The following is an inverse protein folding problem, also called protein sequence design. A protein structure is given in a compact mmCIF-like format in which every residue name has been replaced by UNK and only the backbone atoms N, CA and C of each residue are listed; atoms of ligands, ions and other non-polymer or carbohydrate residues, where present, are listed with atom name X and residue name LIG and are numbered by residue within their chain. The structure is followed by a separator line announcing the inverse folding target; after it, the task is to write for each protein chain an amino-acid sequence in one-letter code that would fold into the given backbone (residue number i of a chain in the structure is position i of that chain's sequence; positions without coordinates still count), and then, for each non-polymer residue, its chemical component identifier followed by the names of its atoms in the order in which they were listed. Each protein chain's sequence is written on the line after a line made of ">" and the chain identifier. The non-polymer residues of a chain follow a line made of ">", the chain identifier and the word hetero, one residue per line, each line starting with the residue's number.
data_IF_009730452064
#
_entry.id   IF_009730452064
#
_cell.length_a   1.000
_cell.length_b   1.000
_cell.length_c   1.000
_cell.angle_alpha   90.00
_cell.angle_beta   90.00
_cell.angle_gamma   90.00
#
_symmetry.space_group_name_H-M   'P 1'
#
loop_
_entity.id
_entity.type
_entity.pdbx_description
1 polymer ?
#
# COMPACT_ATOMS: atom_id res chain seq x y z
N UNK A 1 -4.53 17.98 -22.42
CA UNK A 1 -3.96 16.32 -22.57
C UNK A 1 -3.67 16.74 -24.03
N UNK A 2 -2.40 16.81 -24.40
CA UNK A 2 -1.45 16.82 -25.27
C UNK A 2 -0.45 15.79 -25.53
N UNK A 3 -1.31 15.21 -27.00
CA UNK A 3 -0.23 14.06 -27.34
C UNK A 3 1.14 14.48 -28.29
N UNK A 4 2.19 13.97 -27.97
CA UNK A 4 3.55 14.70 -28.70
C UNK A 4 3.93 14.83 -29.61
N UNK A 5 4.60 16.02 -29.92
CA UNK A 5 5.01 15.72 -31.05
C UNK A 5 5.56 14.68 -32.07
N UNK A 6 5.29 14.07 -33.43
CA UNK A 6 5.78 13.08 -33.84
C UNK A 6 7.36 13.04 -34.01
N UNK A 7 8.26 14.77 -34.31
CA UNK A 7 9.06 14.79 -34.60
C UNK A 7 9.74 15.14 -32.94
N UNK A 8 9.37 14.85 -31.27
CA UNK A 8 9.80 14.87 -30.64
C UNK A 8 10.81 13.89 -30.39
N UNK A 9 12.51 14.13 -30.36
CA UNK A 9 13.26 13.20 -29.87
C UNK A 9 13.07 12.05 -28.96
N UNK A 10 12.45 12.19 -27.73
CA UNK A 10 11.97 11.52 -26.69
C UNK A 10 11.11 10.82 -26.74
N UNK A 11 9.91 11.10 -27.90
CA UNK A 11 8.90 10.53 -28.25
C UNK A 11 8.99 9.38 -29.07
N UNK A 12 10.33 9.71 -29.82
CA UNK A 12 10.40 8.84 -30.98
C UNK A 12 11.38 7.96 -30.04
N UNK A 13 12.05 8.23 -29.76
CA UNK A 13 12.63 6.94 -28.68
C UNK A 13 12.02 6.19 -27.72
N UNK A 14 10.77 6.50 -26.91
CA UNK A 14 10.00 5.78 -26.27
C UNK A 14 9.33 4.82 -27.19
N UNK A 15 8.68 5.24 -28.41
CA UNK A 15 8.02 4.59 -29.62
C UNK A 15 9.09 3.25 -29.67
N UNK A 16 10.44 3.55 -30.21
CA UNK A 16 11.37 2.30 -30.44
C UNK A 16 11.52 1.47 -29.73
N UNK A 17 11.90 1.57 -28.36
CA UNK A 17 12.23 0.94 -27.15
C UNK A 17 10.44 -0.16 -27.21
N UNK A 18 9.38 0.84 -26.75
CA UNK A 18 8.38 0.13 -26.70
C UNK A 18 8.58 -0.89 -28.48
N UNK A 19 8.21 -0.80 -29.05
CA UNK A 19 8.43 -1.58 -30.44
C UNK A 19 9.55 -2.56 -30.33
N UNK A 20 10.77 -2.81 -29.67
CA UNK A 20 11.96 -3.28 -29.15
C UNK A 20 11.01 -4.39 -28.54
N UNK A 21 10.66 -4.16 -27.16
CA UNK A 21 9.89 -4.87 -26.88
C UNK A 21 8.84 -5.92 -26.75
N UNK A 22 8.42 -5.45 -28.18
CA UNK A 22 7.16 -6.05 -28.54
C UNK A 22 5.66 -5.38 -27.92
N UNK A 23 6.02 -4.35 -27.33
CA UNK A 23 4.85 -3.98 -26.36
C UNK A 23 4.18 -2.68 -27.39
N UNK A 24 2.85 -2.52 -27.02
CA UNK A 24 2.08 -1.65 -28.00
C UNK A 24 2.22 -0.34 -26.57
N UNK A 25 2.47 0.93 -27.50
CA UNK A 25 2.60 2.49 -26.99
C UNK A 25 1.21 2.38 -25.98
N UNK A 26 1.48 3.44 -24.53
CA UNK A 26 0.25 3.51 -24.07
C UNK A 26 -0.11 4.48 -24.65
N UNK A 27 -2.00 4.09 -25.05
CA UNK A 27 -2.88 5.52 -25.14
C UNK A 27 -2.78 6.79 -24.70
N UNK A 28 -2.64 7.00 -23.62
CA UNK A 28 -1.96 8.13 -23.02
C UNK A 28 -0.41 8.12 -22.61
N UNK A 29 0.38 9.12 -23.31
CA UNK A 29 1.66 9.13 -23.19
C UNK A 29 1.74 9.71 -22.00
N UNK A 30 1.31 10.43 -21.44
CA UNK A 30 2.08 11.40 -19.43
C UNK A 30 1.41 10.22 -18.83
N UNK A 31 0.88 8.75 -19.17
CA UNK A 31 0.81 7.71 -17.84
C UNK A 31 1.93 6.56 -18.37
N UNK A 32 2.57 6.50 -19.06
CA UNK A 32 3.52 5.41 -19.44
C UNK A 32 5.32 6.39 -18.39
N UNK A 33 5.00 5.15 -17.33
CA UNK A 33 6.43 5.52 -16.35
C UNK A 33 7.68 5.79 -17.73
N UNK A 34 7.87 4.85 -18.75
CA UNK A 34 9.18 4.71 -19.24
C UNK A 34 9.20 6.13 -20.02
N UNK A 35 7.84 6.70 -20.46
CA UNK A 35 8.00 8.17 -21.09
C UNK A 35 8.66 9.22 -20.13
N UNK A 36 7.76 8.88 -19.03
CA UNK A 36 8.30 9.82 -17.89
C UNK A 36 9.89 9.76 -17.44
N UNK A 37 10.49 8.72 -17.71
CA UNK A 37 11.69 8.36 -17.29
C UNK A 37 12.79 8.83 -18.36
N UNK A 38 12.27 8.89 -19.70
CA UNK A 38 12.96 9.39 -21.00
C UNK A 38 13.22 11.09 -20.96
N UNK A 39 11.78 11.40 -20.51
CA UNK A 39 11.31 12.80 -20.53
C UNK A 39 12.83 13.37 -19.46
N UNK A 40 12.75 12.76 -17.88
CA UNK A 40 13.82 12.81 -17.30
C UNK A 40 14.76 13.05 -17.34
N UNK A 41 15.69 12.65 -18.86
CA UNK A 41 17.22 12.52 -19.08
C UNK A 41 17.30 10.83 -18.99
N UNK A 42 16.71 10.07 -18.22
CA UNK A 42 17.00 8.53 -18.20
C UNK A 42 17.09 7.76 -18.83
N UNK A 43 18.59 6.92 -18.98
CA UNK A 43 18.47 5.78 -20.02
C UNK A 43 17.21 4.69 -19.83
N UNK A 44 16.98 3.96 -20.89
CA UNK A 44 15.74 2.87 -20.76
C UNK A 44 16.54 1.74 -20.08
N UNK A 45 16.07 0.60 -19.06
CA UNK A 45 16.49 -0.38 -18.85
C UNK A 45 16.48 -1.39 -20.16
N UNK A 46 17.97 -2.15 -19.97
CA UNK A 46 17.80 -3.24 -21.08
C UNK A 46 16.52 -4.40 -20.68
N UNK A 47 16.04 -4.84 -19.77
CA UNK A 47 14.48 -5.24 -19.44
C UNK A 47 13.66 -4.56 -18.56
N UNK A 48 12.39 -4.69 -18.96
CA UNK A 48 11.71 -4.52 -18.34
C UNK A 48 12.06 -3.98 -16.67
N UNK A 49 11.73 -3.50 -15.94
CA UNK A 49 11.97 -3.42 -14.65
C UNK A 49 10.63 -4.81 -13.94
N UNK A 50 11.08 -5.06 -12.48
CA UNK A 50 9.98 -6.11 -11.95
C UNK A 50 8.62 -4.55 -11.84
N UNK A 51 7.41 -5.32 -11.08
CA UNK A 51 6.42 -4.57 -11.14
C UNK A 51 6.34 -4.49 -9.58
N UNK A 52 5.90 -3.25 -8.89
CA UNK A 52 5.16 -3.16 -7.75
C UNK A 52 3.80 -2.66 -8.25
N UNK A 53 2.94 -3.69 -7.54
CA UNK A 53 1.37 -3.42 -7.46
C UNK A 53 0.84 -2.68 -9.33
N UNK A 54 1.50 -3.50 -10.10
CA UNK A 54 1.61 -3.33 -11.80
C UNK A 54 2.27 -2.00 -12.33
N UNK A 55 2.72 -1.29 -11.04
CA UNK A 55 3.46 -0.13 -11.55
C UNK A 55 5.40 -0.41 -11.62
N UNK A 56 5.68 -0.46 -13.05
CA UNK A 56 7.52 -0.50 -12.82
C UNK A 56 8.31 0.32 -12.18
N UNK A 57 8.78 -0.63 -11.38
CA UNK A 57 9.59 -0.57 -10.06
C UNK A 57 11.13 -0.37 -10.60
N UNK A 58 11.47 0.98 -11.29
CA UNK A 58 13.18 1.15 -11.38
C UNK A 58 13.63 0.95 -10.25
N UNK A 59 13.32 1.69 -9.10
CA UNK A 59 13.99 1.70 -7.78
C UNK A 59 14.81 0.26 -7.37
N UNK A 60 13.78 -0.63 -7.68
CA UNK A 60 14.65 -2.28 -6.84
C UNK A 60 15.52 -2.54 -7.56
N UNK A 61 15.80 -2.07 -9.06
CA UNK A 61 16.93 -2.56 -9.76
C UNK A 61 17.90 -1.67 -9.77
N UNK A 62 17.76 -0.39 -9.90
CA UNK A 62 18.97 1.09 -9.57
C UNK A 62 19.42 1.20 -8.37
N UNK A 63 18.56 0.66 -7.31
CA UNK A 63 18.85 1.34 -5.99
C UNK A 63 19.66 0.26 -5.18
N UNK A 64 20.11 0.12 -3.88
CA UNK A 64 20.97 -0.63 -3.30
C UNK A 64 19.95 -0.25 -1.71
N UNK A 65 19.22 0.08 -1.73
CA UNK A 65 18.59 0.63 -0.31
C UNK A 65 17.30 -0.74 -0.48
N UNK A 66 16.94 -1.11 1.43
CA UNK A 66 16.46 -1.54 1.09
C UNK A 66 14.84 -1.00 1.16
N UNK A 67 13.63 -2.04 0.72
CA UNK A 67 12.38 -1.99 0.81
C UNK A 67 11.89 -2.64 1.48
N UNK A 68 10.92 -1.78 2.31
CA UNK A 68 10.41 -2.34 3.80
C UNK A 68 9.39 -1.55 3.82
N UNK A 69 8.18 -2.08 4.98
CA UNK A 69 8.08 -3.65 4.98
C UNK A 69 6.96 -4.14 3.76
N UNK A 70 7.18 -5.33 2.84
CA UNK A 70 6.43 -5.51 2.20
C UNK A 70 5.99 -6.87 2.64
N UNK A 71 5.06 -6.85 1.97
CA UNK A 71 3.97 -8.77 2.62
C UNK A 71 4.79 -9.88 2.56
N UNK A 72 4.70 -10.82 3.36
CA UNK A 72 5.26 -12.05 3.14
C UNK A 72 5.65 -12.73 1.79
N UNK A 73 5.76 -14.06 2.41
CA UNK A 73 5.95 -14.62 0.93
C UNK A 73 4.75 -15.65 0.85
N UNK A 74 3.92 -15.48 -0.41
CA UNK A 74 3.15 -15.99 -1.01
C UNK A 74 3.54 -17.06 -1.89
N UNK A 75 3.46 -17.99 -1.81
CA UNK A 75 3.58 -18.92 -2.88
C UNK A 75 3.33 -19.01 -3.58
N UNK A 76 4.04 -18.94 -4.91
CA UNK A 76 3.69 -18.45 -6.89
C UNK A 76 2.92 -20.33 -7.03
N UNK A 77 1.23 -19.97 -7.94
CA UNK A 77 0.86 -20.88 -8.28
C UNK A 77 0.67 -21.05 -9.57
N UNK A 78 0.74 -21.72 -10.26
CA UNK A 78 0.62 -21.73 -12.01
C UNK A 78 -0.77 -21.36 -12.40
N UNK A 79 -0.72 -20.74 -13.33
CA UNK A 79 -2.25 -20.41 -14.04
C UNK A 79 -2.42 -21.31 -14.51
N UNK A 80 -2.11 -22.16 -15.29
CA UNK A 80 -2.81 -23.43 -15.84
C UNK A 80 -1.81 -24.58 -15.70
N UNK A 81 -2.21 -25.89 -16.02
CA UNK A 81 -1.92 -26.75 -16.06
C UNK A 81 -0.32 -27.35 -16.63
N UNK A 82 -0.27 -26.45 -17.58
CA UNK A 82 0.70 -26.49 -18.90
C UNK A 82 1.75 -25.43 -18.52
N UNK A 83 1.55 -24.69 -17.31
CA UNK A 83 2.67 -23.83 -16.85
C UNK A 83 4.08 -24.93 -16.40
N UNK A 84 5.26 -24.48 -16.77
CA UNK A 84 6.32 -25.19 -15.54
C UNK A 84 6.17 -24.91 -14.31
N UNK A 85 6.18 -26.09 -13.53
CA UNK A 85 6.51 -25.85 -12.17
C UNK A 85 7.61 -25.24 -11.75
N UNK A 86 7.67 -23.57 -11.42
CA UNK A 86 8.72 -22.77 -10.67
C UNK A 86 8.50 -22.60 -9.57
N UNK A 87 10.12 -22.87 -9.10
CA UNK A 87 9.87 -22.22 -7.54
C UNK A 87 9.97 -20.88 -7.50
N UNK A 88 9.07 -20.21 -7.19
CA UNK A 88 8.89 -19.30 -6.93
C UNK A 88 7.79 -18.32 -6.09
N UNK A 89 7.74 -17.17 -5.55
CA UNK A 89 7.46 -16.27 -4.55
C UNK A 89 6.63 -15.22 -5.12
N UNK A 90 5.15 -14.25 -4.69
CA UNK A 90 4.40 -13.59 -4.76
C UNK A 90 5.16 -12.20 -4.28
N UNK A 91 6.16 -10.83 -5.19
CA UNK A 91 6.22 -9.52 -3.85
C UNK A 91 5.43 -8.87 -5.07
N UNK A 92 4.91 -8.10 -4.50
CA UNK A 92 4.07 -6.63 -4.56
C UNK A 92 3.27 -7.42 -5.79
N UNK A 93 2.48 -8.07 -6.00
CA UNK A 93 1.84 -8.59 -6.82
C UNK A 93 2.63 -9.15 -8.78
N UNK A 94 4.28 -9.20 -8.12
CA UNK A 94 4.58 -9.70 -9.60
C UNK A 94 5.61 -11.25 -8.45
N UNK A 95 5.61 -12.15 -10.17
CA UNK A 95 6.59 -13.46 -9.57
C UNK A 95 7.75 -13.25 -9.60
N UNK A 96 8.61 -13.49 -8.25
CA UNK A 96 9.52 -13.95 -8.68
C UNK A 96 10.09 -15.17 -8.35
N UNK A 97 11.48 -15.68 -8.76
CA UNK A 97 12.26 -16.74 -8.70
C UNK A 97 12.59 -17.02 -7.83
N UNK A 98 12.77 -17.90 -7.07
CA UNK A 98 13.37 -18.46 -5.88
C UNK A 98 14.70 -18.71 -6.19
N UNK A 99 15.76 -17.96 -5.89
CA UNK A 99 17.12 -19.08 -6.62
C UNK A 99 18.24 -19.72 -5.49
N UNK A 100 17.37 -18.69 -4.33
CA UNK A 100 18.35 -19.68 -3.22
C UNK A 100 17.34 -19.92 -1.60
N UNK A 101 16.96 -20.80 -0.91
CA UNK A 101 16.14 -20.63 0.00
C UNK A 101 17.04 -20.65 1.41
N UNK A 102 17.21 -19.79 1.90
CA UNK A 102 18.42 -19.48 3.02
C UNK A 102 17.64 -20.27 4.38
N UNK A 103 16.92 -19.58 4.48
CA UNK A 103 15.80 -19.93 6.13
C UNK A 103 14.05 -20.42 5.45
N UNK A 104 13.25 -20.73 6.45
CA UNK A 104 12.05 -20.13 6.25
C UNK A 104 11.92 -18.39 6.53
N UNK A 105 12.72 -17.79 6.87
CA UNK A 105 12.98 -15.93 7.04
C UNK A 105 13.64 -15.62 5.94
N UNK A 106 14.14 -16.23 5.06
CA UNK A 106 15.53 -15.53 4.39
C UNK A 106 15.59 -16.25 3.02
N UNK A 107 15.23 -15.71 1.82
CA UNK A 107 15.59 -16.37 0.33
C UNK A 107 16.25 -15.35 -0.41
N UNK A 108 17.00 -15.81 -1.68
CA UNK A 108 17.26 -15.06 -2.45
C UNK A 108 16.35 -15.05 -3.46
N UNK A 109 15.81 -14.04 -4.36
CA UNK A 109 15.08 -14.01 -5.43
C UNK A 109 15.56 -13.22 -6.76
N UNK A 110 14.89 -13.63 -7.76
CA UNK A 110 15.02 -12.85 -8.93
C UNK A 110 14.22 -12.82 -9.89
N UNK A 111 14.06 -12.07 -11.03
CA UNK A 111 13.13 -12.11 -11.56
C UNK A 111 13.44 -12.61 -13.00
N UNK A 112 12.60 -12.66 -14.18
CA UNK A 112 12.98 -13.76 -15.54
C UNK A 112 13.83 -13.02 -16.10
N UNK A 113 15.10 -13.18 -16.56
CA UNK A 113 15.96 -12.94 -17.59
C UNK A 113 16.95 -11.52 -16.90
N UNK A 114 16.63 -11.14 -15.52
CA UNK A 114 17.07 -10.10 -14.98
C UNK A 114 18.47 -11.39 -14.06
N UNK A 115 18.02 -12.78 -13.57
CA UNK A 115 18.94 -13.65 -13.45
C UNK A 115 19.87 -13.97 -14.08
N UNK A 116 20.03 -13.63 -15.47
CA UNK A 116 20.73 -13.89 -16.93
C UNK A 116 21.79 -12.94 -16.66
N UNK A 117 21.18 -11.72 -16.26
CA UNK A 117 22.01 -10.54 -16.12
C UNK A 117 23.15 -10.53 -14.77
N UNK A 118 22.70 -11.28 -14.14
CA UNK A 118 23.35 -11.57 -12.16
C UNK A 118 22.47 -11.04 -11.40
N UNK A 119 21.41 -10.32 -11.35
CA UNK A 119 20.41 -9.86 -10.53
C UNK A 119 20.28 -10.32 -9.52
N UNK A 120 20.59 -10.65 -8.42
CA UNK A 120 20.21 -11.19 -7.16
C UNK A 120 19.58 -10.60 -6.01
N UNK A 121 18.68 -10.42 -5.41
CA UNK A 121 17.95 -10.03 -4.64
C UNK A 121 17.91 -10.45 -3.11
N UNK A 122 18.10 -9.77 -2.06
CA UNK A 122 18.04 -10.61 -0.79
C UNK A 122 16.53 -10.43 -0.27
N UNK A 123 15.60 -11.29 -0.02
CA UNK A 123 14.42 -11.14 0.55
C UNK A 123 14.10 -11.96 1.98
N UNK A 124 13.89 -10.88 2.71
CA UNK A 124 14.08 -11.87 4.19
C UNK A 124 12.84 -11.32 5.35
N UNK A 125 12.45 -11.60 6.21
CA UNK A 125 11.39 -10.95 7.64
C UNK A 125 12.69 -10.38 7.95
N UNK A 126 11.60 -8.94 7.76
CA UNK A 126 12.32 -7.82 8.32
C UNK A 126 10.74 -6.72 9.72
N UNK A 127 10.77 -6.92 10.40
CA UNK A 127 9.79 -6.58 11.59
C UNK A 127 10.49 -5.10 11.67
N UNK A 128 9.78 -3.70 11.10
CA UNK A 128 10.50 -2.38 11.24
C UNK A 128 9.49 -1.51 12.30
N UNK A 129 9.90 -0.55 13.07
CA UNK A 129 9.64 0.00 14.05
C UNK A 129 8.80 0.92 13.28
N UNK A 130 7.04 1.04 13.83
CA UNK A 130 5.79 1.77 13.21
C UNK A 130 6.77 3.43 12.62
N UNK A 131 7.42 3.97 14.04
CA UNK A 131 7.69 5.25 14.06
C UNK A 131 9.20 5.12 12.65
N UNK A 132 9.70 4.88 11.97
CA UNK A 132 10.12 4.23 10.80
C UNK A 132 9.51 3.61 9.78
N UNK A 133 8.46 3.18 10.00
CA UNK A 133 7.93 2.42 8.73
C UNK A 133 6.51 3.51 7.91
N UNK A 134 6.30 3.31 7.09
CA UNK A 134 5.91 4.18 5.96
C UNK A 134 4.46 3.61 6.34
N UNK A 135 4.01 2.06 6.56
CA UNK A 135 2.31 1.66 7.25
C UNK A 135 2.54 2.04 8.91
N UNK A 136 1.46 2.25 8.94
CA UNK A 136 0.97 3.00 10.37
C UNK A 136 -0.54 2.67 10.86
N UNK A 137 -0.58 2.26 12.16
CA UNK A 137 -2.02 2.75 12.67
C UNK A 137 -1.94 4.26 12.99
N UNK A 138 -3.40 4.68 12.62
CA UNK A 138 -4.10 6.29 12.90
C UNK A 138 -4.37 5.94 14.32
N UNK A 139 -4.08 7.13 14.89
CA UNK A 139 -4.78 7.46 16.41
C UNK A 139 -5.87 8.48 15.77
N UNK A 140 -7.05 7.98 16.44
CA UNK A 140 -8.26 9.11 16.49
C UNK A 140 -8.18 8.99 18.07
N UNK A 141 -7.70 8.27 18.78
CA UNK A 141 -8.34 9.10 20.47
C UNK A 141 -7.90 10.81 20.47
N UNK A 142 -6.95 11.00 19.86
CA UNK A 142 -6.07 12.42 19.83
C UNK A 142 -5.42 12.78 18.38
N UNK A 143 -5.70 13.56 17.35
CA UNK A 143 -5.77 14.32 16.26
C UNK A 143 -4.51 14.76 16.50
N UNK A 144 -3.47 15.02 17.47
CA UNK A 144 -2.58 15.36 17.57
C UNK A 144 -1.47 14.43 16.99
N UNK A 145 -1.33 13.12 17.46
CA UNK A 145 -1.12 11.96 17.75
C UNK A 145 -0.46 12.04 16.51
N UNK A 146 -1.33 11.30 15.70
CA UNK A 146 -1.56 11.65 13.87
C UNK A 146 -1.66 9.41 13.80
N UNK A 147 0.12 8.93 14.48
CA UNK A 147 0.20 7.48 14.08
C UNK A 147 0.30 6.99 15.65
N UNK A 148 0.41 5.58 15.35
CA UNK A 148 -0.28 4.61 16.73
C UNK A 148 1.77 4.33 16.54
N UNK A 149 2.66 4.21 17.47
CA UNK A 149 4.33 4.09 17.47
C UNK A 149 4.22 2.95 18.64
N UNK A 150 3.59 3.10 19.27
CA UNK A 150 3.80 2.27 20.59
C UNK A 150 2.73 1.61 21.73
N UNK A 151 3.28 0.45 22.00
CA UNK A 151 1.64 -0.28 23.32
C UNK A 151 0.82 0.68 23.76
N UNK A 152 1.66 1.48 24.49
CA UNK A 152 0.74 2.21 25.58
C UNK A 152 -0.29 3.50 24.40
N UNK A 153 -0.07 3.69 23.20
CA UNK A 153 -0.60 4.33 22.25
C UNK A 153 -1.71 3.42 21.74
N UNK A 154 -1.47 2.16 21.39
CA UNK A 154 -2.62 1.18 20.96
C UNK A 154 -3.58 1.35 22.27
N UNK A 155 -3.59 1.25 23.61
CA UNK A 155 -3.97 1.08 24.70
C UNK A 155 -5.04 2.25 24.73
N UNK A 156 -4.56 3.22 24.28
CA UNK A 156 -5.73 4.48 24.56
C UNK A 156 -6.59 4.44 23.52
N UNK A 157 -5.97 3.86 22.10
CA UNK A 157 -7.23 3.57 20.51
C UNK A 157 -7.94 2.62 20.99
N UNK A 158 -7.73 1.48 21.53
CA UNK A 158 -8.51 0.18 21.58
C UNK A 158 -9.29 0.91 22.81
N UNK A 159 -8.88 1.84 24.20
CA UNK A 159 -10.28 2.21 25.12
C UNK A 159 -11.10 3.10 24.23
N UNK A 160 -10.48 4.07 23.21
CA UNK A 160 -11.31 5.11 22.78
C UNK A 160 -12.31 4.67 21.96
N UNK A 161 -12.16 3.60 20.71
CA UNK A 161 -12.67 2.61 19.84
C UNK A 161 -13.86 1.86 20.74
N UNK A 162 -13.91 0.96 21.83
CA UNK A 162 -14.61 0.98 22.84
C UNK A 162 -15.79 1.90 23.58
N UNK A 163 -15.45 2.59 24.05
CA UNK A 163 -16.36 3.78 24.22
C UNK A 163 -16.61 4.57 23.08
N UNK A 164 -16.32 4.33 21.74
CA UNK A 164 -17.56 5.05 20.94
C UNK A 164 -18.08 3.74 20.41
N UNK A 165 -17.90 2.66 20.74
CA UNK A 165 -18.90 1.54 20.03
C UNK A 165 -19.97 1.40 21.50
N UNK A 166 -19.60 1.50 22.80
CA UNK A 166 -20.91 1.85 23.66
C UNK A 166 -21.72 3.25 23.47
N UNK A 167 -20.76 4.12 23.11
CA UNK A 167 -21.66 5.55 22.63
C UNK A 167 -22.71 5.34 21.47
N UNK A 168 -22.45 4.95 20.78
CA UNK A 168 -23.18 4.47 19.29
C UNK A 168 -24.24 3.94 19.62
N UNK A 169 -24.04 3.05 20.87
CA UNK A 169 -24.89 1.49 21.21
C UNK A 169 -26.10 2.52 22.19
N UNK A 170 -25.91 3.25 22.77
CA UNK A 170 -26.39 4.21 23.76
C UNK A 170 -27.24 5.38 22.77
N UNK A 171 -26.80 5.90 21.79
CA UNK A 171 -27.57 6.91 20.55
C UNK A 171 -28.76 6.27 20.34
N UNK A 172 -28.25 4.76 19.67
CA UNK A 172 -29.18 4.02 18.58
C UNK A 172 -30.80 3.33 19.49
N UNK A 173 -30.14 3.34 20.65
CA UNK A 173 -31.51 2.94 21.55
C UNK A 173 -32.29 4.06 22.08
N UNK A 174 -31.68 5.39 21.98
CA UNK A 174 -32.04 6.60 22.49
C UNK A 174 -33.52 7.07 21.73
N UNK A 175 -34.25 7.75 22.56
CA UNK A 175 -35.38 7.86 21.74
C UNK A 175 -35.44 9.54 20.74
N UNK A 176 -34.29 9.56 20.03
CA UNK A 176 -33.99 10.58 19.53
C UNK A 176 -34.74 10.53 17.89
N UNK A 177 -34.46 11.73 17.41
CA UNK A 177 -34.83 11.65 15.90
C UNK A 177 -33.79 10.95 15.46
N UNK A 178 -33.82 10.30 13.83
CA UNK A 178 -32.83 10.09 13.38
C UNK A 178 -31.38 10.99 13.22
N UNK A 179 -32.10 11.95 12.61
CA UNK A 179 -30.89 13.32 12.57
C UNK A 179 -30.08 13.19 13.63
N UNK A 180 -30.52 13.63 15.13
CA UNK A 180 -30.08 14.09 16.58
C UNK A 180 -28.97 12.89 16.10
N UNK A 181 -29.63 11.52 16.17
CA UNK A 181 -28.80 10.35 16.47
C UNK A 181 -27.11 10.19 15.52
N UNK A 182 -27.73 10.86 13.91
CA UNK A 182 -26.36 10.97 13.17
C UNK A 182 -25.24 12.00 13.87
N UNK A 183 -26.04 13.09 14.14
CA UNK A 183 -25.46 14.00 14.87
C UNK A 183 -24.39 13.57 15.96
N UNK A 184 -24.98 12.73 17.02
CA UNK A 184 -24.61 12.34 17.99
C UNK A 184 -23.50 11.23 17.49
N UNK A 185 -23.68 10.70 16.56
CA UNK A 185 -22.42 9.52 15.97
C UNK A 185 -21.24 9.89 15.51
N UNK A 186 -21.01 11.16 14.82
CA UNK A 186 -20.26 12.42 14.26
C UNK A 186 -20.56 14.00 14.77
N UNK A 187 -20.29 14.25 15.31
CA UNK A 187 -20.58 15.99 16.00
C UNK A 187 -19.73 16.53 15.41
N UNK A 188 -19.18 16.51 13.98
CA UNK A 188 -18.34 16.96 13.36
C UNK A 188 -19.20 17.34 11.87
N UNK A 189 -20.01 15.97 11.61
CA UNK A 189 -21.56 16.45 10.70
C UNK A 189 -21.77 18.01 10.71
N UNK A 190 -21.23 18.50 9.84
CA UNK A 190 -22.12 19.60 9.63
C UNK A 190 -23.13 19.23 8.34
N UNK A 191 -23.71 20.11 8.46
CA UNK A 191 -24.94 20.18 7.34
C UNK A 191 -24.59 20.31 5.95
N UNK A 192 -23.37 21.05 6.39
CA UNK A 192 -22.21 21.93 4.73
C UNK A 192 -22.79 20.96 3.83
N UNK A 193 -23.62 21.04 2.70
CA UNK A 193 -23.50 21.65 1.38
C UNK A 193 -23.45 20.11 0.75
N UNK A 194 -23.71 20.10 -0.69
CA UNK A 194 -24.38 19.08 -1.60
C UNK A 194 -22.92 19.00 -2.60
N UNK A 195 -21.63 19.01 -1.97
CA UNK A 195 -20.49 18.20 -2.13
C UNK A 195 -20.27 16.63 -1.57
N UNK A 196 -19.23 16.17 -2.83
CA UNK A 196 -19.34 14.97 -3.02
C UNK A 196 -18.43 14.19 -1.20
N UNK A 197 -17.86 15.28 -0.71
CA UNK A 197 -17.48 14.94 0.21
C UNK A 197 -18.60 14.68 1.96
N UNK A 198 -19.38 15.96 1.61
CA UNK A 198 -20.56 16.12 2.59
C UNK A 198 -21.37 15.17 2.79
N UNK A 199 -21.75 14.32 1.64
CA UNK A 199 -22.42 12.99 1.15
C UNK A 199 -21.70 11.99 1.47
N UNK A 200 -20.41 11.89 1.90
CA UNK A 200 -19.81 11.04 1.90
C UNK A 200 -19.76 10.36 3.49
N UNK A 201 -19.32 11.90 4.05
CA UNK A 201 -19.28 11.92 5.45
C UNK A 201 -20.61 11.62 6.40
N UNK A 202 -21.80 11.81 5.93
CA UNK A 202 -22.96 11.29 5.88
C UNK A 202 -23.69 10.05 5.97
N UNK A 203 -22.93 9.39 4.45
CA UNK A 203 -23.09 8.13 4.03
C UNK A 203 -22.14 7.15 5.46
N UNK A 204 -21.45 7.60 5.85
CA UNK A 204 -20.61 6.37 6.85
C UNK A 204 -20.98 7.04 8.39
N UNK A 205 -21.57 7.93 9.02
CA UNK A 205 -22.17 8.16 9.70
C UNK A 205 -23.13 7.27 10.32
N UNK A 206 -24.44 7.27 8.61
CA UNK A 206 -25.49 6.64 8.62
C UNK A 206 -24.94 4.89 8.52
N UNK A 207 -23.96 4.58 7.58
CA UNK A 207 -23.63 2.77 8.00
C UNK A 207 -23.05 2.71 10.11
N UNK A 208 -22.46 3.61 10.17
CA UNK A 208 -22.10 3.79 11.63
C UNK A 208 -23.75 3.59 13.22
N UNK A 209 -24.26 4.26 12.63
CA UNK A 209 -25.84 4.27 13.00
C UNK A 209 -26.62 2.61 12.95
N UNK A 210 -26.38 2.37 11.48
CA UNK A 210 -27.13 1.12 10.90
C UNK A 210 -26.84 0.20 11.66
N UNK A 211 -25.43 0.33 11.54
CA UNK A 211 -24.31 -1.11 12.79
C UNK A 211 -25.03 -1.09 14.32
N UNK A 212 -24.87 -0.12 14.44
CA UNK A 212 -24.70 0.37 16.58
C UNK A 212 -26.59 -0.01 16.57
N UNK A 213 -27.37 -0.08 15.27
CA UNK A 213 -28.99 -0.59 15.35
C UNK A 213 -29.12 -1.67 15.68
N UNK A 214 -28.02 -2.48 14.53
CA UNK A 214 -28.19 -3.93 14.65
C UNK A 214 -27.62 -4.77 15.83
N UNK A 215 -26.39 -4.11 16.21
CA UNK A 215 -25.56 -4.65 17.34
C UNK A 215 -26.89 -4.42 18.47
N UNK A 216 -27.70 -3.67 18.62
CA UNK A 216 -28.55 -3.28 19.82
C UNK A 216 -29.52 -4.46 19.38
N UNK A 217 -30.03 -4.70 18.14
CA UNK A 217 -31.27 -5.88 18.27
C UNK A 217 -30.41 -6.66 18.79
N UNK A 218 -29.12 -7.27 18.06
CA UNK A 218 -28.46 -8.68 18.44
C UNK A 218 -28.29 -8.95 19.55
N UNK A 219 -28.27 -7.46 20.50
CA UNK A 219 -28.21 -7.53 21.91
C UNK A 219 -29.82 -8.24 22.49
N UNK A 220 -30.56 -7.43 22.24
CA UNK A 220 -31.96 -7.74 22.31
C UNK A 220 -32.42 -9.37 22.58
N UNK A 221 -32.15 -10.08 21.26
CA UNK A 221 -32.61 -11.33 20.98
C UNK A 221 -31.39 -12.17 21.61
N UNK A 222 -30.39 -11.77 21.78
CA UNK A 222 -30.07 -12.39 23.41
C UNK A 222 -29.83 -12.61 24.49
N UNK A 223 -31.10 -11.52 24.75
CA UNK A 223 -31.33 -11.20 26.06
C UNK A 223 -30.69 -10.03 27.38
N UNK A 224 -29.36 -9.77 26.57
CA UNK A 224 -28.46 -8.93 27.04
C UNK A 224 -29.07 -7.18 27.51
N UNK A 225 -28.63 -6.83 28.04
CA UNK A 225 -28.82 -5.17 28.22
C UNK A 225 -28.09 -4.75 26.93
N UNK A 226 -29.40 -3.56 26.19
CA UNK A 226 -28.93 -3.34 24.96
C UNK A 226 -27.42 -1.81 25.04
N UNK A 227 -27.31 -1.53 25.83
CA UNK A 227 -26.14 -0.87 26.08
C UNK A 227 -24.93 -1.68 27.18
N UNK A 228 -23.75 -2.07 26.99
CA UNK A 228 -23.26 -2.64 26.98
C UNK A 228 -22.76 -2.37 28.83
N UNK A 229 -22.48 -3.12 29.41
CA UNK A 229 -21.61 -3.21 30.67
C UNK A 229 -20.01 -2.52 30.64
N UNK A 230 -19.34 -2.14 31.97
CA UNK A 230 -17.97 -1.53 31.65
C UNK A 230 -17.41 -2.78 31.35
N UNK A 231 -17.81 -3.84 31.72
CA UNK A 231 -16.96 -5.61 31.69
C UNK A 231 -16.97 -5.79 30.05
N UNK A 232 -18.05 -5.44 29.34
CA UNK A 232 -18.13 -5.38 28.02
C UNK A 232 -17.22 -4.73 27.50
N UNK A 233 -17.00 -2.94 27.62
CA UNK A 233 -16.43 -2.55 26.97
C UNK A 233 -14.77 -3.26 27.30
N UNK A 234 -14.34 -3.04 28.43
CA UNK A 234 -13.39 -3.61 28.30
C UNK A 234 -12.64 -4.80 27.76
N UNK A 235 -13.75 -5.91 27.76
CA UNK A 235 -13.57 -7.53 26.99
C UNK A 235 -13.40 -6.62 25.56
N UNK A 236 -13.91 -5.58 25.06
CA UNK A 236 -13.96 -4.95 23.55
C UNK A 236 -12.62 -4.41 23.21
N UNK A 237 -12.70 -3.74 24.30
CA UNK A 237 -11.27 -3.01 23.85
C UNK A 237 -9.73 -3.95 23.63
N UNK A 238 -9.74 -5.13 24.57
CA UNK A 238 -8.57 -6.31 24.69
C UNK A 238 -8.88 -6.92 23.02
N UNK A 239 -10.36 -7.62 22.70
CA UNK A 239 -10.18 -8.41 21.32
C UNK A 239 -10.34 -7.20 20.80
N UNK A 240 -10.30 -6.00 20.17
CA UNK A 240 -9.82 -4.60 19.35
C UNK A 240 -8.46 -4.87 19.38
N UNK A 241 -7.50 -4.18 20.52
CA UNK A 241 -6.24 -4.81 20.36
C UNK A 241 -5.48 -5.77 19.61
N UNK A 242 -6.30 -7.05 20.05
CA UNK A 242 -5.58 -8.69 19.76
C UNK A 242 -5.93 -8.29 17.80
N UNK A 243 -7.25 -8.20 17.54
CA UNK A 243 -7.58 -8.14 15.68
C UNK A 243 -6.40 -7.13 15.45
N UNK A 244 -6.01 -6.17 16.06
CA UNK A 244 -4.99 -4.61 15.12
C UNK A 244 -3.35 -5.16 15.59
N UNK A 245 -2.97 -6.18 15.63
CA UNK A 245 -2.11 -7.20 15.89
C UNK A 245 -1.99 -8.16 15.28
N UNK A 246 -3.13 -9.06 15.43
CA UNK A 246 -3.34 -9.95 14.25
C UNK A 246 -2.65 -10.10 12.40
N UNK A 247 -1.73 -10.88 12.55
CA UNK A 247 -1.16 -10.69 11.21
C UNK A 247 0.01 -9.30 10.82
N UNK A 248 -0.30 -7.80 11.01
CA UNK A 248 0.34 -7.32 10.62
C UNK A 248 1.30 -6.23 11.71
N UNK A 249 1.34 -6.57 12.66
CA UNK A 249 1.86 -5.23 13.55
C UNK A 249 2.27 -6.52 15.18
N UNK A 250 3.60 -6.23 15.63
CA UNK A 250 4.29 -6.50 16.47
C UNK A 250 4.57 -6.02 17.95
N UNK A 251 4.69 -6.42 19.20
CA UNK A 251 4.87 -5.54 19.81
C UNK A 251 6.57 -6.31 20.77
N UNK A 252 7.37 -5.35 20.62
CA UNK A 252 8.49 -5.16 21.41
C UNK A 252 9.04 -3.88 22.09
N UNK A 253 9.36 -4.29 23.20
CA UNK A 253 9.84 -3.31 24.36
C UNK A 253 8.83 -2.13 24.62
N UNK A 254 7.59 -2.02 24.43
CA UNK A 254 6.96 -0.87 24.37
C UNK A 254 6.56 -0.52 23.22
N UNK A 255 7.18 -0.64 22.11
CA UNK A 255 7.00 -0.74 20.64
C UNK A 255 6.26 -1.02 19.93
N UNK A 256 5.61 -0.86 19.02
CA UNK A 256 5.12 -1.01 17.96
C UNK A 256 5.85 -1.54 16.82
N UNK A 257 5.90 -2.70 15.89
CA UNK A 257 6.72 -3.08 14.75
C UNK A 257 5.68 -3.63 13.62
N UNK A 258 5.84 -2.76 12.77
CA UNK A 258 5.03 -3.59 11.33
C UNK A 258 5.54 -4.92 11.21
N UNK A 259 4.98 -5.46 11.15
CA UNK A 259 5.48 -7.05 10.76
C UNK A 259 5.42 -6.90 9.07
N UNK A 260 6.39 -7.76 8.61
CA UNK A 260 6.76 -7.37 7.42
C UNK A 260 8.44 -8.27 6.65
N UNK A 261 8.34 -8.06 5.34
CA UNK A 261 9.77 -8.58 4.63
C UNK A 261 10.36 -7.16 4.31
N UNK A 262 11.77 -7.64 3.43
CA UNK A 262 12.20 -6.38 2.81
C UNK A 262 13.16 -7.08 1.82
N UNK A 263 13.17 -6.17 0.69
CA UNK A 263 13.67 -6.66 0.08
C UNK A 263 15.23 -5.57 -0.55
N UNK A 264 15.78 -6.38 -1.11
CA UNK A 264 17.47 -5.64 -1.54
C UNK A 264 18.06 -6.12 -2.55
N UNK A 265 18.43 -5.34 -3.09
CA UNK A 265 19.76 -5.59 -4.75
C UNK A 265 20.46 -5.82 -3.88
N UNK A 266 21.44 -7.67 -3.72
CA UNK A 266 22.67 -7.42 -3.46
C UNK A 266 23.53 -8.29 -4.64
N UNK A 267 23.01 -8.07 -5.83
CA UNK A 267 24.11 -8.06 -6.93
C UNK A 267 23.49 -7.66 -8.36
N UNK A 268 24.02 -6.89 -9.22
CA UNK A 268 25.25 -6.59 -9.24
C UNK A 268 25.45 -5.33 -8.18
N UNK A 269 26.42 -5.43 -8.10
CA UNK A 269 26.74 -4.05 -7.12
C UNK A 269 26.66 -2.64 -7.58
N UNK A 270 26.90 -2.43 -8.65
CA UNK A 270 26.97 -1.18 -9.54
C UNK A 270 26.49 -1.44 -10.77
N UNK A 271 25.63 -0.91 -11.66
CA UNK A 271 24.81 -0.77 -12.76
C UNK A 271 25.94 0.08 -13.79
N UNK A 272 26.11 -1.36 -14.62
CA UNK A 272 27.09 -0.52 -16.12
C UNK A 272 26.11 -0.45 -17.25
N UNK A 273 26.55 0.48 -18.29
CA UNK A 273 26.16 0.83 -19.76
C UNK A 273 25.43 -0.66 -19.91
N UNK A 274 25.79 -1.92 -19.52
CA UNK A 274 25.34 -2.87 -19.94
C UNK A 274 23.99 -3.57 -19.37
N UNK A 275 23.43 -2.49 -18.07
CA UNK A 275 22.22 -2.67 -17.97
C UNK A 275 21.22 -1.86 -18.41
N UNK A 276 21.72 -0.69 -19.31
CA UNK A 276 20.70 0.35 -19.85
C UNK A 276 21.20 0.18 -21.48
N UNK A 277 19.89 0.27 -22.47
CA UNK A 277 19.61 0.93 -23.93
C UNK A 277 19.79 2.54 -23.69
N UNK A 278 20.71 2.83 -25.14
CA UNK A 278 20.77 4.29 -25.30
C UNK A 278 19.50 5.17 -24.71
N UNK A 279 19.86 6.10 -24.35
CA UNK A 279 18.77 7.12 -23.59
C UNK A 279 18.13 7.86 -25.19
N UNK A 280 17.18 8.79 -24.47
CA UNK A 280 17.02 10.15 -25.98
C UNK A 280 18.12 10.82 -26.32
N UNK A 281 17.70 11.10 -27.56
CA UNK A 281 19.02 12.21 -28.22
C UNK A 281 18.70 13.59 -27.53
N UNK A 282 19.43 14.15 -26.57
CA UNK A 282 19.28 15.43 -26.42
C UNK A 282 18.18 16.56 -27.36
N UNK A 283 17.26 17.43 -26.79
CA UNK A 283 16.43 17.77 -27.79
C UNK A 283 17.84 18.94 -28.16
N UNK A 284 17.80 19.30 -29.47
CA UNK A 284 18.65 20.61 -30.05
C UNK A 284 17.89 21.98 -29.01
N UNK A 285 18.75 22.48 -28.35
CA UNK A 285 18.13 23.91 -27.61
C UNK A 285 17.41 24.26 -29.54
N UNK A 286 15.84 24.65 -29.46
CA UNK A 286 15.86 25.52 -30.51
C UNK A 286 16.32 26.95 -30.54
N UNK A 287 17.04 26.90 -31.73
CA UNK A 287 17.49 28.31 -32.26
C UNK A 287 16.76 29.07 -32.18
N UNK A 288 16.35 30.23 -31.26
CA UNK A 288 15.73 31.32 -31.46
C UNK A 288 15.35 31.68 -32.79
N UNK A 289 14.57 31.70 -33.41
CA UNK A 289 15.11 32.01 -34.75
C UNK A 289 14.01 33.28 -34.61
N UNK A 290 14.96 34.62 -34.09
CA UNK A 290 14.83 35.74 -34.21
C UNK A 290 15.16 36.34 -34.87
N UNK A 291 14.43 36.55 -36.40
CA UNK A 291 14.61 37.53 -37.24
C UNK A 291 13.40 38.75 -37.54
#
# INVERSE_FOLDING_TARGET
>A
MNTPLESCPVWQRYLEVVAAAGAMPNHLPDKSSLYHRLRAGKQPLVLPPPLSHSYPWYDVVESEKVFAPLDGPVAYEPLTEDEPLVDAVWIDQTPWLVVERISNSEMIVSQLGWLDLGFRWRYWHKPTRADQSEACMIAHYDRSVGRITTSAQLDLECRYQAEHWKAHLEIAVSSFSNEVKLMGIDPDLRDAEDTLRGRMNRAAAQMRLDRAVRDAQTRAERGLPAVPSDAEVEAYAQRYRINLLEGSFQEQDGWLYVDGWALQRISPEKLGPEHYLPGAPASQPQVSLED
#
